data_IF_783782354776
#
_entry.id   IF_783782354776
#
_cell.length_a   1.000
_cell.length_b   1.000
_cell.length_c   1.000
_cell.angle_alpha   90.00
_cell.angle_beta   90.00
_cell.angle_gamma   90.00
#
_symmetry.space_group_name_H-M   'P 1'
#
loop_
_entity.id
_entity.type
_entity.pdbx_description
1 polymer ?
#
# COMPACT_ATOMS: atom_id res chain seq x y z
N UNK A 1 21.47 -12.02 8.98
CA UNK A 1 20.36 -11.54 7.82
C UNK A 1 20.14 -10.32 7.31
N UNK A 2 20.23 -10.29 6.34
CA UNK A 2 20.37 -9.32 5.31
C UNK A 2 18.59 -9.09 5.00
N UNK A 3 18.05 -8.30 5.78
CA UNK A 3 16.57 -7.89 5.58
C UNK A 3 16.90 -7.25 3.96
N UNK A 4 16.76 -7.34 2.59
CA UNK A 4 16.99 -6.67 1.25
C UNK A 4 15.31 -6.38 1.58
N UNK A 5 15.23 -4.85 2.62
CA UNK A 5 13.86 -4.16 2.30
C UNK A 5 13.98 -4.08 0.52
N UNK A 6 13.08 -4.58 -0.25
CA UNK A 6 12.31 -4.10 -1.09
C UNK A 6 11.76 -3.11 -1.09
N UNK A 7 11.56 -2.23 -2.46
CA UNK A 7 11.32 -0.99 -2.49
C UNK A 7 10.61 -0.97 -3.96
N UNK A 8 9.40 -0.54 -4.11
CA UNK A 8 8.62 -0.82 -5.00
C UNK A 8 7.81 0.49 -5.51
N UNK A 9 7.02 1.20 -6.73
CA UNK A 9 6.38 2.04 -6.77
C UNK A 9 5.14 2.11 -6.32
N UNK A 10 4.44 2.87 -6.07
CA UNK A 10 2.92 2.76 -5.11
C UNK A 10 2.58 4.10 -5.94
N UNK A 11 1.28 3.89 -6.80
CA UNK A 11 0.76 4.92 -7.35
C UNK A 11 -0.13 5.68 -6.16
N UNK A 12 -0.43 5.28 -5.10
CA UNK A 12 -1.08 6.38 -3.96
C UNK A 12 0.12 6.95 -3.37
N UNK A 13 1.26 6.54 -3.39
CA UNK A 13 1.72 7.41 -2.63
C UNK A 13 2.96 8.24 -3.45
N UNK A 14 2.71 7.74 -5.07
CA UNK A 14 3.44 8.16 -6.22
C UNK A 14 5.14 8.44 -6.11
N UNK A 15 5.88 7.58 -5.24
CA UNK A 15 7.15 7.58 -4.95
C UNK A 15 7.42 5.85 -4.64
N UNK A 16 8.90 5.20 -4.66
CA UNK A 16 9.04 3.87 -4.10
C UNK A 16 8.92 3.92 -2.76
N UNK A 17 7.93 2.76 -2.08
CA UNK A 17 7.68 2.65 -0.91
C UNK A 17 8.77 1.05 -0.45
N UNK A 18 8.81 1.10 0.97
CA UNK A 18 8.80 -0.55 1.31
C UNK A 18 7.79 -1.40 1.03
N UNK A 19 8.17 -2.37 1.17
CA UNK A 19 6.83 -3.97 1.60
C UNK A 19 6.30 -3.66 2.89
N UNK A 20 6.24 -3.23 3.87
CA UNK A 20 6.04 -2.64 5.22
C UNK A 20 4.65 -1.63 4.42
N UNK A 21 5.24 -0.15 3.91
CA UNK A 21 4.27 0.20 3.74
C UNK A 21 3.08 0.08 2.90
N UNK A 22 3.59 -0.98 2.05
CA UNK A 22 2.52 -1.52 0.92
C UNK A 22 1.74 -2.57 1.34
N UNK A 23 2.41 -2.95 2.66
CA UNK A 23 1.17 -3.82 2.87
C UNK A 23 0.44 -3.53 3.58
N UNK A 24 0.89 -1.79 5.14
CA UNK A 24 -0.26 -1.47 5.38
C UNK A 24 -1.10 -1.05 4.65
N UNK A 25 -0.74 -0.06 3.62
CA UNK A 25 -1.46 0.26 2.26
C UNK A 25 -2.79 -0.84 1.93
N UNK A 26 -2.16 -1.85 1.81
CA UNK A 26 -3.24 -3.44 1.11
C UNK A 26 -4.37 -3.71 2.43
N UNK A 27 -3.58 -3.84 3.86
CA UNK A 27 -4.35 -3.88 5.09
C UNK A 27 -5.65 -3.14 4.81
N UNK A 28 -5.62 -1.69 4.91
CA UNK A 28 -6.48 -0.47 4.75
C UNK A 28 -7.33 -0.99 3.41
N UNK A 29 -6.84 -1.35 2.68
CA UNK A 29 -7.61 -1.20 1.02
C UNK A 29 -8.80 -2.74 1.59
N UNK A 30 -8.09 -3.78 2.26
CA UNK A 30 -8.85 -5.03 2.17
C UNK A 30 -9.97 -5.07 3.36
N UNK A 31 -9.63 -3.75 3.37
CA UNK A 31 -10.62 -3.50 5.43
C UNK A 31 -10.42 -4.14 6.46
N UNK A 32 -9.16 -4.59 6.74
CA UNK A 32 -8.51 -5.78 7.31
C UNK A 32 -7.53 -4.96 8.54
N UNK A 33 -7.16 -3.84 8.15
CA UNK A 33 -6.71 -2.56 9.39
C UNK A 33 -7.69 -1.35 9.09
N UNK A 34 -7.54 -0.23 10.44
CA UNK A 34 -7.91 0.81 9.96
C UNK A 34 -7.21 1.84 9.66
N UNK A 35 -8.16 2.68 8.73
CA UNK A 35 -7.52 4.34 8.08
C UNK A 35 -5.82 4.44 8.47
N UNK A 36 -6.09 4.85 10.29
CA UNK A 36 -4.23 5.43 10.25
C UNK A 36 -3.40 4.62 10.48
N UNK A 37 -3.61 3.26 9.82
CA UNK A 37 -2.69 2.26 9.80
C UNK A 37 -1.58 2.45 8.77
N UNK A 38 -2.35 3.38 7.52
CA UNK A 38 -1.44 3.35 6.62
C UNK A 38 -1.26 4.71 6.11
N UNK A 39 -0.40 5.38 5.43
CA UNK A 39 -0.32 6.49 5.41
C UNK A 39 -1.22 7.89 4.47
N UNK A 40 -1.59 8.62 5.49
CA UNK A 40 -2.61 9.95 5.02
C UNK A 40 -2.93 10.08 3.59
N UNK A 41 -1.30 9.90 3.14
CA UNK A 41 -1.23 10.26 1.50
C UNK A 41 -2.24 9.20 0.61
N UNK A 42 -1.99 8.35 1.26
CA UNK A 42 -2.54 7.30 0.26
C UNK A 42 -4.17 6.72 0.04
N UNK A 43 -4.68 7.08 1.80
CA UNK A 43 -6.31 6.55 1.72
C UNK A 43 -6.89 8.09 1.67
N UNK A 44 -6.09 9.13 1.73
CA UNK A 44 -7.12 10.93 0.78
C UNK A 44 -7.46 10.92 -0.75
N UNK A 45 -6.95 9.70 -0.79
CA UNK A 45 -7.31 9.79 -2.56
C UNK A 45 -9.00 9.02 -2.67
N UNK A 46 -9.64 9.76 -3.51
CA UNK A 46 -11.01 9.66 -3.07
C UNK A 46 -11.25 7.62 -4.02
N UNK A 47 -10.55 7.46 -4.74
CA UNK A 47 -10.48 6.19 -5.62
C UNK A 47 -9.15 5.46 -5.30
N UNK A 48 -9.06 5.38 -3.80
CA UNK A 48 -7.44 4.70 -3.23
C UNK A 48 -7.92 2.99 -3.46
N UNK A 49 -8.60 2.93 -2.76
CA UNK A 49 -9.20 1.79 -2.57
C UNK A 49 -8.89 0.50 -4.66
N UNK A 50 -9.59 1.30 -5.70
CA UNK A 50 -9.84 0.90 -6.55
C UNK A 50 -7.99 0.65 -7.67
N UNK A 51 -7.89 1.87 -6.71
CA UNK A 51 -6.04 1.67 -7.59
C UNK A 51 -5.12 0.88 -7.01
N UNK A 52 -5.36 0.79 -5.65
CA UNK A 52 -4.46 -0.42 -4.67
C UNK A 52 -4.83 -1.42 -5.24
N UNK A 53 -6.14 -2.36 -5.60
CA UNK A 53 -6.71 -3.16 -5.76
C UNK A 53 -6.09 -3.60 -7.16
N UNK A 54 -6.32 -2.96 -8.16
CA UNK A 54 -5.70 -3.12 -9.76
C UNK A 54 -4.18 -2.71 -10.07
N UNK A 55 -3.23 -2.60 -8.53
CA UNK A 55 -2.13 -2.76 -8.42
C UNK A 55 -1.51 -3.80 -9.17
N UNK A 56 -0.30 -4.12 -9.92
CA UNK A 56 0.16 -5.17 -10.36
C UNK A 56 0.96 -5.92 -9.36
N UNK A 57 0.94 -5.58 -7.89
CA UNK A 57 2.06 -5.30 -6.81
C UNK A 57 1.13 -5.83 -5.70
N UNK A 58 -0.56 -5.97 -5.87
CA UNK A 58 -1.54 -6.26 -5.29
C UNK A 58 -1.92 -7.90 -5.24
N UNK A 59 -0.86 -8.53 -3.94
CA UNK A 59 -1.18 -9.95 -3.74
C UNK A 59 -2.63 -10.33 -3.05
N UNK A 60 -3.25 -11.30 -3.37
CA UNK A 60 -4.95 -11.39 -2.84
C UNK A 60 -4.07 -12.84 -2.17
N UNK A 61 -3.26 -13.69 -2.10
CA UNK A 61 -2.77 -14.48 -1.40
C UNK A 61 -1.45 -14.63 -1.11
#
# INVERSE_FOLDING_TARGET
MDYKTSYRHCPLMDAAIDDGTCFDIHMVVEDSAPDWTAPEKAIKQENFKEICLKCEHHHTD
#
